data_IF_725536567690
#
_entry.id   IF_725536567690
#
_cell.length_a   1.000
_cell.length_b   1.000
_cell.length_c   1.000
_cell.angle_alpha   90.00
_cell.angle_beta   90.00
_cell.angle_gamma   90.00
#
_symmetry.space_group_name_H-M   'P 1'
#
loop_
_entity.id
_entity.type
_entity.pdbx_description
1 polymer ?
#
# COMPACT_ATOMS: atom_id res chain seq x y z
N UNK A 1 12.97 29.65 2.69
CA UNK A 1 12.05 28.72 0.86
C UNK A 1 11.19 27.85 1.26
N UNK A 2 10.22 28.02 1.18
CA UNK A 2 9.09 26.24 1.42
C UNK A 2 8.34 26.31 -0.41
N UNK A 3 8.53 25.18 -0.96
CA UNK A 3 8.05 24.80 -2.00
C UNK A 3 6.18 24.23 -1.38
N UNK A 4 5.62 24.71 -1.99
CA UNK A 4 4.25 24.30 -2.09
C UNK A 4 4.06 22.86 -2.65
N UNK A 5 3.23 21.95 -2.15
CA UNK A 5 3.16 20.35 -2.57
C UNK A 5 4.22 19.98 -2.90
N UNK A 6 5.67 20.17 -2.31
CA UNK A 6 6.30 19.44 -2.78
C UNK A 6 6.52 18.03 -2.01
N UNK A 7 5.58 17.47 -0.55
CA UNK A 7 5.13 16.01 -0.81
C UNK A 7 4.74 15.49 -1.61
N UNK A 8 4.12 16.19 -1.99
CA UNK A 8 2.80 15.60 -3.30
C UNK A 8 3.58 15.26 -4.49
N UNK A 9 4.75 15.93 -5.15
CA UNK A 9 5.60 15.54 -5.92
C UNK A 9 6.78 14.93 -5.53
N UNK A 10 6.81 14.77 -4.51
CA UNK A 10 7.83 13.48 -4.25
C UNK A 10 7.08 12.10 -4.86
N UNK A 11 6.07 12.29 -3.36
CA UNK A 11 5.31 10.85 -3.58
C UNK A 11 5.01 10.32 -5.27
N UNK A 12 4.56 11.65 -5.51
CA UNK A 12 4.59 11.01 -7.52
C UNK A 12 5.38 10.63 -7.85
N UNK A 13 6.48 11.14 -7.82
CA UNK A 13 7.77 10.26 -8.20
C UNK A 13 8.16 9.14 -7.72
N UNK A 14 8.19 8.82 -6.26
CA UNK A 14 8.15 7.46 -5.63
C UNK A 14 6.97 6.63 -6.35
N UNK A 15 5.74 6.98 -6.85
CA UNK A 15 4.72 6.00 -7.57
C UNK A 15 5.36 5.77 -8.79
N UNK A 16 5.85 6.16 -9.50
CA UNK A 16 6.37 6.18 -11.07
C UNK A 16 7.38 5.22 -10.80
N UNK A 17 8.87 5.63 -10.20
CA UNK A 17 9.34 4.30 -9.96
C UNK A 17 8.98 3.11 -9.22
N UNK A 18 8.17 3.18 -8.60
CA UNK A 18 7.65 1.85 -8.13
C UNK A 18 7.04 0.98 -9.36
N UNK A 19 6.22 1.80 -10.42
CA UNK A 19 5.81 1.25 -11.44
C UNK A 19 6.50 0.57 -12.75
N UNK A 20 7.71 1.59 -12.44
CA UNK A 20 8.94 0.95 -13.78
C UNK A 20 10.27 -0.13 -12.85
N UNK A 21 9.74 -0.55 -11.56
CA UNK A 21 10.59 -1.44 -10.70
C UNK A 21 11.50 -0.56 -10.02
N UNK A 22 12.11 0.88 -9.98
CA UNK A 22 13.08 1.48 -9.55
C UNK A 22 13.40 1.44 -8.13
N UNK A 23 14.21 1.63 -7.61
CA UNK A 23 14.56 1.43 -6.16
C UNK A 23 13.66 0.93 -5.24
N UNK A 24 13.50 0.11 -5.50
CA UNK A 24 12.01 -0.85 -5.12
C UNK A 24 13.30 -1.85 -4.13
N UNK A 25 12.86 -2.18 -2.79
CA UNK A 25 13.98 -2.39 -1.92
C UNK A 25 12.78 -3.94 -1.28
N UNK A 26 11.51 -4.28 -1.85
CA UNK A 26 10.26 -5.06 -1.65
C UNK A 26 9.74 -5.15 -2.24
N UNK A 27 9.71 -6.56 -2.45
CA UNK A 27 8.93 -7.17 -3.45
C UNK A 27 7.26 -8.45 -2.62
N UNK A 28 5.92 -7.65 -2.74
CA UNK A 28 4.84 -8.29 -1.89
C UNK A 28 4.16 -9.27 -2.80
N UNK A 29 4.62 -10.73 -2.55
CA UNK A 29 3.39 -11.82 -3.38
C UNK A 29 1.87 -11.99 -2.72
N UNK A 30 1.03 -11.75 -3.47
CA UNK A 30 -0.06 -12.26 -3.42
C UNK A 30 -0.40 -13.13 -4.55
N UNK A 31 -1.16 -14.44 -4.07
CA UNK A 31 -1.59 -15.57 -4.64
C UNK A 31 -0.23 -16.15 -6.12
N UNK A 32 0.63 -15.92 -5.83
CA UNK A 32 1.41 -15.41 -7.22
C UNK A 32 1.96 -14.43 -7.62
N UNK A 33 1.28 -13.54 -7.55
CA UNK A 33 1.64 -12.48 -8.30
C UNK A 33 2.69 -11.62 -7.49
N UNK A 34 3.39 -11.04 -7.98
CA UNK A 34 4.76 -10.03 -7.54
C UNK A 34 4.13 -8.62 -7.33
N UNK A 35 4.53 -7.59 -6.47
CA UNK A 35 4.01 -6.45 -6.36
C UNK A 35 5.63 -5.61 -5.94
N UNK A 36 6.58 -5.29 -6.66
CA UNK A 36 7.64 -3.79 -6.13
C UNK A 36 7.16 -3.01 -5.62
N UNK A 37 7.83 -2.51 -4.45
CA UNK A 37 7.52 -1.43 -3.67
C UNK A 37 8.69 -1.02 -3.21
N UNK A 38 8.41 0.38 -2.05
CA UNK A 38 9.66 0.88 -1.62
C UNK A 38 8.72 0.62 0.62
N UNK A 39 9.83 -0.05 1.07
CA UNK A 39 9.19 -0.61 2.55
C UNK A 39 8.95 1.15 3.23
N UNK A 40 9.92 1.70 2.95
CA UNK A 40 9.42 3.24 3.61
C UNK A 40 8.00 3.82 3.28
N UNK A 41 7.15 3.45 2.01
CA UNK A 41 5.89 4.29 1.82
C UNK A 41 5.18 3.30 2.36
N UNK A 42 5.19 1.79 2.36
CA UNK A 42 4.50 1.06 2.84
C UNK A 42 4.63 0.89 4.39
N UNK A 43 5.46 1.32 5.26
CA UNK A 43 5.68 1.63 6.69
C UNK A 43 5.11 2.55 6.77
N UNK A 44 4.93 4.13 6.53
CA UNK A 44 4.32 5.04 6.48
C UNK A 44 2.65 5.11 6.33
N UNK A 45 2.20 4.26 5.58
CA UNK A 45 1.20 3.89 5.22
C UNK A 45 0.27 2.42 6.08
N UNK A 46 0.78 2.07 6.26
CA UNK A 46 0.57 0.58 7.02
C UNK A 46 1.12 -0.09 8.37
N UNK A 47 0.67 -0.21 9.16
CA UNK A 47 0.82 -0.47 10.47
C UNK A 47 2.08 -1.95 10.52
N UNK A 48 1.17 -2.85 9.91
CA UNK A 48 1.24 -4.19 9.32
C UNK A 48 2.67 -3.96 8.85
N UNK A 49 2.78 -3.62 7.56
CA UNK A 49 4.19 -3.16 6.91
C UNK A 49 5.34 -3.06 7.74
N UNK A 50 4.80 -1.82 8.65
CA UNK A 50 5.94 -1.29 9.48
C UNK A 50 6.83 -2.43 10.52
N UNK A 51 5.65 -3.32 11.35
CA UNK A 51 5.85 -4.07 11.77
C UNK A 51 6.67 -5.27 11.32
N UNK A 52 5.94 -5.34 9.96
CA UNK A 52 6.75 -6.51 9.09
C UNK A 52 8.13 -6.46 8.92
N UNK A 53 8.72 -5.37 8.66
CA UNK A 53 9.61 -4.95 8.23
C UNK A 53 11.29 -4.64 9.11
N UNK A 54 10.43 -4.48 10.54
CA UNK A 54 11.10 -4.39 11.84
C UNK A 54 11.91 -5.72 12.01
N UNK A 55 13.65 -5.69 11.96
CA UNK A 55 14.37 -6.51 12.49
C UNK A 55 14.30 -7.77 10.65
N UNK A 56 13.60 -7.68 9.76
CA UNK A 56 13.72 -8.44 8.63
C UNK A 56 14.04 -7.92 7.98
N UNK A 57 15.14 -9.09 7.83
CA UNK A 57 16.20 -8.41 6.17
C UNK A 57 15.58 -9.20 4.73
N UNK A 58 14.33 -9.72 5.02
CA UNK A 58 14.11 -10.06 3.45
C UNK A 58 13.34 -9.05 2.70
N UNK A 59 13.91 -9.60 1.03
CA UNK A 59 13.66 -8.64 -0.15
C UNK A 59 12.33 -8.97 -1.00
N UNK A 60 11.34 -10.12 -0.20
CA UNK A 60 9.89 -10.41 -0.24
C UNK A 60 9.32 -11.77 0.42
N UNK A 61 7.84 -11.15 0.41
CA UNK A 61 7.18 -11.23 1.63
C UNK A 61 5.67 -12.00 1.26
N UNK A 62 5.42 -13.44 1.35
CA UNK A 62 3.58 -13.29 0.68
C UNK A 62 2.80 -13.21 2.04
N UNK A 63 1.27 -12.54 1.35
CA UNK A 63 0.71 -11.98 1.96
C UNK A 63 -0.30 -13.28 2.18
N UNK A 64 -1.24 -13.70 2.91
CA UNK A 64 -2.03 -14.52 3.37
C UNK A 64 -3.23 -14.90 1.80
N UNK A 65 -3.81 -16.18 1.49
CA UNK A 65 -4.73 -16.49 -0.04
C UNK A 65 -5.73 -15.84 0.43
N UNK A 66 -6.20 -15.25 1.52
CA UNK A 66 -7.53 -14.54 1.74
C UNK A 66 -7.00 -13.12 1.13
N UNK A 67 -5.97 -12.66 0.89
CA UNK A 67 -6.08 -11.32 -0.07
C UNK A 67 -5.99 -11.59 -1.36
N UNK A 68 -7.30 -10.68 -2.11
CA UNK A 68 -7.27 -10.68 -3.51
C UNK A 68 -5.94 -10.04 -4.14
N UNK A 69 -5.58 -10.46 -4.90
CA UNK A 69 -3.93 -9.02 -5.56
C UNK A 69 -4.81 -7.93 -6.05
N UNK A 70 -6.15 -7.75 -6.67
CA UNK A 70 -6.25 -6.75 -7.06
C UNK A 70 -6.82 -5.93 -5.67
N UNK A 71 -7.02 -6.35 -4.76
CA UNK A 71 -7.41 -5.32 -3.75
C UNK A 71 -6.40 -5.11 -2.95
N UNK A 72 -5.14 -5.93 -3.10
CA UNK A 72 -4.21 -5.47 -2.81
C UNK A 72 -3.36 -3.97 -3.43
N UNK A 73 -3.56 -4.57 -5.20
CA UNK A 73 -3.45 -3.19 -6.07
C UNK A 73 -3.93 -2.31 -5.59
N UNK A 74 -4.82 -2.08 -5.55
CA UNK A 74 -6.02 -0.60 -4.99
C UNK A 74 -4.85 -0.03 -3.89
N UNK A 75 -5.37 -0.99 -2.70
CA UNK A 75 -4.32 -0.53 -1.36
C UNK A 75 -2.99 0.24 -1.77
N UNK A 76 -2.12 -0.98 -2.47
CA UNK A 76 -0.90 -0.16 -2.69
C UNK A 76 -1.24 1.16 -3.62
N UNK A 77 -1.55 1.29 -4.91
CA UNK A 77 -2.28 2.27 -5.29
C UNK A 77 -2.69 3.60 -4.33
N UNK A 78 -3.22 3.42 -3.36
CA UNK A 78 -3.95 4.66 -2.62
C UNK A 78 -2.39 4.72 -1.59
N UNK A 79 -1.77 4.04 -1.24
CA UNK A 79 -0.41 4.47 -0.20
C UNK A 79 0.20 5.23 -1.10
N UNK A 80 0.86 5.04 -2.25
CA UNK A 80 1.06 6.22 -3.63
C UNK A 80 0.59 7.47 -4.09
N UNK A 81 -0.60 7.56 -3.51
CA UNK A 81 -1.80 8.04 -4.19
C UNK A 81 -2.57 8.94 -3.30
N UNK A 82 -2.76 8.61 -2.44
CA UNK A 82 -3.72 8.92 -1.30
C UNK A 82 -5.25 8.83 -1.67
N UNK A 83 -5.95 8.76 -3.17
CA UNK A 83 -6.74 8.03 -3.34
C UNK A 83 -6.97 6.41 -3.52
N UNK A 84 -8.57 6.30 -3.10
CA UNK A 84 -9.07 4.85 -3.22
C UNK A 84 -9.88 4.65 -4.63
N UNK A 85 -10.12 3.87 -5.26
CA UNK A 85 -11.07 3.65 -6.16
C UNK A 85 -11.48 2.39 -6.33
N UNK A 86 -12.21 2.26 -5.97
CA UNK A 86 -12.86 0.79 -6.37
C UNK A 86 -14.53 0.58 -6.46
N UNK A 87 -15.15 -0.31 -7.08
CA UNK A 87 -16.14 -0.42 -7.14
C UNK A 87 -17.19 -1.28 -6.00
N UNK A 88 -18.29 -0.50 -5.62
CA UNK A 88 -19.81 -1.13 -4.69
C UNK A 88 -19.32 -2.71 -4.50
N UNK A 89 -18.88 -3.45 -5.76
CA UNK A 89 -19.15 -4.98 -5.20
C UNK A 89 -17.75 -5.25 -4.45
N UNK A 90 -16.97 -4.15 -4.92
CA UNK A 90 -15.81 -4.93 -4.00
C UNK A 90 -15.03 -4.31 -2.95
N UNK A 91 -16.18 -2.84 -2.17
CA UNK A 91 -15.77 -2.20 -1.07
C UNK A 91 -15.41 -3.05 -0.05
N UNK A 92 -16.23 -4.31 0.61
CA UNK A 92 -16.04 -5.09 1.55
C UNK A 92 -14.82 -5.58 1.61
N UNK A 93 -14.46 -6.29 0.61
CA UNK A 93 -13.19 -6.81 0.12
C UNK A 93 -12.02 -6.01 0.58
N UNK A 94 -11.91 -4.90 0.27
CA UNK A 94 -10.43 -3.57 0.42
C UNK A 94 -10.52 -3.18 1.61
N UNK A 95 -11.93 -2.86 2.01
CA UNK A 95 -12.11 -2.55 3.64
C UNK A 95 -11.54 -3.53 4.54
N UNK A 96 -12.18 -4.48 4.34
CA UNK A 96 -11.41 -5.91 5.14
C UNK A 96 -9.93 -5.89 4.81
N UNK A 97 -9.73 -5.95 3.89
CA UNK A 97 -8.08 -5.88 3.27
C UNK A 97 -7.36 -4.94 4.23
N UNK A 98 -7.61 -3.91 3.84
CA UNK A 98 -6.98 -2.58 4.72
C UNK A 98 -7.46 -2.78 6.01
N UNK A 99 -8.34 -3.09 6.75
CA UNK A 99 -8.07 -3.40 8.26
C UNK A 99 -6.97 -4.51 8.68
N UNK A 100 -6.83 -5.50 7.62
CA UNK A 100 -5.91 -6.45 7.87
C UNK A 100 -4.50 -6.02 7.79
N UNK A 101 -4.03 -4.97 6.64
CA UNK A 101 -3.22 -4.38 6.80
C UNK A 101 -2.94 -3.19 7.18
N UNK A 102 -4.05 -2.73 8.28
CA UNK A 102 -3.96 -1.81 9.40
C UNK A 102 -3.52 -0.38 9.04
N UNK A 103 -4.33 -0.12 7.42
CA UNK A 103 -3.69 0.94 6.76
C UNK A 103 -4.80 1.94 7.55
N UNK A 104 -3.74 3.09 8.10
CA UNK A 104 -4.37 3.86 8.94
C UNK A 104 -5.50 4.45 8.80
N UNK A 105 -5.33 5.49 7.47
CA UNK A 105 -6.30 6.65 7.18
C UNK A 105 -7.04 5.77 6.39
N UNK A 106 -7.33 4.75 5.93
CA UNK A 106 -8.47 4.09 5.37
C UNK A 106 -9.48 3.64 6.31
N UNK A 107 -8.81 3.14 7.61
CA UNK A 107 -9.77 2.70 8.42
C UNK A 107 -10.06 3.46 9.55
N UNK A 108 -9.42 5.02 9.37
CA UNK A 108 -10.41 6.39 9.99
C UNK A 108 -11.27 6.57 9.26
N UNK A 109 -11.45 6.98 7.52
CA UNK A 109 -12.29 7.33 6.74
C UNK A 109 -13.72 6.38 6.50
N UNK A 110 -12.83 5.10 6.66
CA UNK A 110 -14.45 3.43 6.48
C UNK A 110 -15.39 4.20 7.18
N UNK A 111 -15.21 4.60 8.61
CA UNK A 111 -15.98 4.74 9.19
C UNK A 111 -17.38 5.78 8.63
N UNK A 112 -16.95 6.45 8.21
CA UNK A 112 -18.07 8.06 7.52
C UNK A 112 -18.53 7.17 6.27
N UNK A 113 -18.45 6.12 5.40
CA UNK A 113 -18.95 5.75 4.63
C UNK A 113 -19.81 5.06 5.18
N UNK A 114 -20.18 4.29 6.18
CA UNK A 114 -21.15 3.37 6.75
C UNK A 114 -22.48 4.00 7.37
#
# INVERSE_FOLDING_TARGET
IEIPNFGNTVLGCLNEQRLLGLYCDVSIVVKGQAFKAHRAVLAASSLYFRDLFSGNSKNAFELPGSVPPACFQQILSFCYTGKLTMAASEQLVVMYTAGFLQIQHIVEKGTDLM
#
